data_IF_930359272129
#
_entry.id   IF_930359272129
#
_cell.length_a   1.000
_cell.length_b   1.000
_cell.length_c   1.000
_cell.angle_alpha   90.00
_cell.angle_beta   90.00
_cell.angle_gamma   90.00
#
_symmetry.space_group_name_H-M   'P 1'
#
loop_
_entity.id
_entity.type
_entity.pdbx_description
1 polymer ?
#
# COMPACT_ATOMS: atom_id res chain seq x y z
N UNK A 1 4.00 43.64 58.91
CA UNK A 1 4.76 44.93 58.17
C UNK A 1 5.97 45.31 57.90
N UNK A 2 6.52 45.92 56.73
CA UNK A 2 7.35 45.91 56.01
C UNK A 2 8.41 44.74 54.92
N UNK A 3 8.35 44.87 53.66
CA UNK A 3 9.49 44.60 52.63
C UNK A 3 10.16 46.32 52.90
N UNK A 4 11.56 46.34 52.41
CA UNK A 4 12.48 45.74 51.87
C UNK A 4 13.76 46.11 51.82
N UNK A 5 14.77 45.31 51.69
CA UNK A 5 16.43 46.12 50.69
C UNK A 5 16.99 45.23 49.53
N UNK A 6 17.08 45.67 48.67
CA UNK A 6 17.76 44.46 47.75
C UNK A 6 19.63 44.26 48.29
N UNK A 7 19.55 43.21 47.40
CA UNK A 7 21.14 42.57 46.84
C UNK A 7 21.39 42.54 45.31
N UNK A 8 22.03 42.80 44.78
CA UNK A 8 22.43 42.30 43.06
C UNK A 8 23.00 41.43 42.94
N UNK A 9 22.58 40.35 41.73
CA UNK A 9 23.25 39.41 41.54
C UNK A 9 23.48 38.97 39.72
N UNK A 10 24.73 39.05 39.36
CA UNK A 10 24.76 39.10 37.40
C UNK A 10 23.58 38.18 37.21
N UNK A 11 23.31 38.75 36.04
CA UNK A 11 22.80 37.48 35.07
C UNK A 11 23.90 37.65 33.27
N UNK A 12 24.21 36.56 33.40
CA UNK A 12 25.09 36.44 32.36
C UNK A 12 24.40 36.24 30.83
N UNK A 13 24.84 37.31 30.06
CA UNK A 13 24.25 37.08 28.50
C UNK A 13 24.19 35.97 27.77
N UNK A 14 23.43 35.77 27.47
CA UNK A 14 23.52 34.18 25.88
C UNK A 14 24.12 35.05 24.70
N UNK A 15 24.89 34.43 23.82
CA UNK A 15 25.61 35.13 22.66
C UNK A 15 24.39 35.00 21.76
N UNK A 16 24.05 36.64 21.21
CA UNK A 16 23.23 36.72 20.23
C UNK A 16 24.48 36.57 18.51
N UNK A 17 23.83 35.83 18.18
CA UNK A 17 24.62 35.72 16.37
C UNK A 17 24.58 34.45 15.61
N UNK A 18 22.65 33.81 15.38
CA UNK A 18 23.43 33.48 13.71
C UNK A 18 23.29 34.72 13.12
N UNK A 19 23.88 34.97 11.77
CA UNK A 19 23.51 36.11 11.06
C UNK A 19 22.71 35.35 10.20
N UNK A 20 21.95 36.93 9.46
CA UNK A 20 20.23 36.46 8.89
C UNK A 20 20.89 35.59 7.59
N UNK A 21 22.27 35.90 7.20
CA UNK A 21 22.68 35.11 6.22
C UNK A 21 22.82 33.60 6.12
N UNK A 22 23.08 33.27 7.69
CA UNK A 22 23.63 31.87 8.00
C UNK A 22 22.08 31.36 8.07
N UNK A 23 20.62 31.91 8.40
CA UNK A 23 19.70 31.42 8.48
C UNK A 23 19.14 31.12 6.90
N UNK A 24 19.35 32.18 6.39
CA UNK A 24 19.16 31.78 4.73
C UNK A 24 19.78 30.91 3.85
N UNK A 25 21.35 30.76 4.31
CA UNK A 25 21.85 29.26 4.10
C UNK A 25 20.88 27.71 4.14
N UNK A 26 20.87 27.86 5.66
CA UNK A 26 20.17 26.89 6.31
C UNK A 26 18.99 26.38 5.23
N UNK A 27 18.00 27.69 5.19
CA UNK A 27 17.20 27.45 4.90
C UNK A 27 16.58 26.94 3.25
N UNK A 28 17.76 27.62 2.34
CA UNK A 28 18.20 27.39 0.79
C UNK A 28 18.68 25.92 0.86
N UNK A 29 19.25 25.42 2.09
CA UNK A 29 19.60 23.68 1.67
C UNK A 29 18.80 22.99 2.51
N UNK A 30 17.96 23.29 3.22
CA UNK A 30 16.79 22.45 3.63
C UNK A 30 15.75 22.50 2.22
N UNK A 31 15.62 23.59 1.88
CA UNK A 31 14.57 23.95 0.08
C UNK A 31 15.42 22.86 -0.24
N UNK A 32 16.83 23.13 -0.74
CA UNK A 32 17.89 22.23 -2.13
C UNK A 32 17.47 20.74 -1.65
N UNK A 33 17.60 20.38 -0.55
CA UNK A 33 17.16 18.74 0.05
C UNK A 33 16.06 18.19 -0.31
N UNK A 34 14.73 18.80 0.33
CA UNK A 34 13.78 18.64 0.27
C UNK A 34 12.76 18.50 -1.41
N UNK A 35 13.57 19.19 -2.42
CA UNK A 35 13.30 19.23 -3.86
C UNK A 35 13.54 17.63 -4.51
N UNK A 36 14.72 16.85 -3.62
CA UNK A 36 15.36 16.21 -4.25
C UNK A 36 15.05 14.52 -3.64
N UNK A 37 14.17 14.58 -3.34
CA UNK A 37 13.12 13.27 -3.03
C UNK A 37 12.05 13.06 -3.13
N UNK A 38 11.31 13.66 -3.64
CA UNK A 38 9.92 13.46 -4.00
C UNK A 38 9.74 13.03 -5.39
N UNK A 39 9.66 12.03 -5.74
CA UNK A 39 9.06 10.90 -6.86
C UNK A 39 7.43 11.10 -6.68
N UNK A 40 6.59 12.36 -7.36
CA UNK A 40 5.65 12.61 -7.20
C UNK A 40 5.11 11.62 -7.62
N UNK A 41 3.64 11.84 -7.17
CA UNK A 41 2.37 10.94 -6.68
C UNK A 41 2.16 10.68 -8.23
N UNK A 42 2.39 11.47 -9.21
CA UNK A 42 2.34 11.76 -10.90
C UNK A 42 3.21 10.65 -11.82
N UNK A 43 4.34 11.04 -11.16
CA UNK A 43 5.53 9.80 -11.73
C UNK A 43 5.55 8.79 -11.87
N UNK A 44 4.92 8.01 -10.72
CA UNK A 44 4.73 7.02 -10.05
C UNK A 44 2.75 6.50 -10.83
N UNK A 45 2.26 7.35 -11.01
CA UNK A 45 0.93 6.97 -11.89
C UNK A 45 1.35 6.62 -13.32
N UNK A 46 2.01 7.49 -13.46
CA UNK A 46 2.42 7.39 -15.29
C UNK A 46 3.55 6.19 -15.39
N UNK A 47 4.38 6.13 -14.31
CA UNK A 47 5.26 4.95 -14.88
C UNK A 47 4.33 3.50 -14.43
N UNK A 48 3.62 3.60 -13.89
CA UNK A 48 2.45 2.46 -13.68
C UNK A 48 1.51 2.42 -14.97
N UNK A 49 1.46 3.36 -15.70
CA UNK A 49 0.47 3.44 -16.80
C UNK A 49 1.25 3.17 -17.74
N UNK A 50 2.71 3.35 -17.80
CA UNK A 50 3.01 3.22 -19.06
C UNK A 50 3.54 1.50 -18.37
N UNK A 51 4.33 0.67 -17.28
CA UNK A 51 4.33 -0.75 -17.10
C UNK A 51 2.66 -1.38 -17.57
N UNK A 52 1.87 -0.99 -17.09
CA UNK A 52 0.45 -1.56 -17.80
C UNK A 52 0.24 -1.60 -19.52
N UNK A 53 0.60 -0.18 -19.80
CA UNK A 53 0.65 -0.15 -21.21
C UNK A 53 1.78 -0.94 -22.39
N UNK A 54 2.75 -1.55 -21.23
CA UNK A 54 3.76 -2.52 -21.76
C UNK A 54 3.39 -3.70 -22.20
N UNK A 55 2.24 -4.02 -21.30
CA UNK A 55 1.91 -5.69 -21.30
C UNK A 55 2.59 -6.44 -20.14
N UNK A 56 3.11 -5.75 -18.98
CA UNK A 56 4.07 -6.65 -17.95
C UNK A 56 3.42 -7.36 -16.82
N UNK A 57 2.70 -6.98 -17.20
CA UNK A 57 1.11 -7.65 -15.93
C UNK A 57 0.19 -8.68 -16.47
N UNK A 58 0.00 -9.43 -17.63
CA UNK A 58 -0.40 -10.61 -18.21
C UNK A 58 -0.24 -11.50 -17.53
N UNK A 59 -1.40 -12.02 -16.71
CA UNK A 59 -1.79 -13.26 -16.29
C UNK A 59 -1.78 -13.93 -15.12
N UNK A 60 -3.59 -13.82 -15.18
CA UNK A 60 -4.48 -14.40 -14.39
C UNK A 60 -5.77 -13.90 -15.20
N UNK A 61 -6.71 -14.94 -15.20
CA UNK A 61 -7.77 -14.30 -15.95
C UNK A 61 -7.87 -15.09 -17.44
N UNK A 62 -7.48 -16.28 -17.84
CA UNK A 62 -7.97 -16.33 -19.13
C UNK A 62 -8.97 -17.45 -19.67
N UNK A 63 -10.08 -17.29 -19.36
CA UNK A 63 -11.49 -18.17 -19.80
C UNK A 63 -11.40 -18.30 -20.97
N UNK A 64 -11.45 -19.35 -21.74
CA UNK A 64 -11.06 -19.92 -22.72
C UNK A 64 -12.12 -19.59 -23.94
N UNK A 65 -12.07 -18.81 -24.76
CA UNK A 65 -12.89 -18.87 -26.08
C UNK A 65 -12.15 -18.36 -27.65
N UNK A 66 -12.42 -19.25 -27.87
CA UNK A 66 -11.53 -18.69 -29.50
C UNK A 66 -12.33 -17.74 -30.36
N UNK A 67 -11.15 -16.60 -30.16
CA UNK A 67 -11.16 -15.38 -30.35
C UNK A 67 -10.17 -14.64 -30.96
N UNK A 68 -10.49 -14.29 -32.02
CA UNK A 68 -8.84 -13.38 -33.18
C UNK A 68 -8.41 -13.05 -32.43
N UNK A 69 -6.72 -12.96 -32.38
CA UNK A 69 -6.09 -11.90 -31.46
C UNK A 69 -6.21 -10.54 -31.28
N UNK A 70 -6.87 -9.58 -32.31
CA UNK A 70 -7.38 -8.54 -32.74
C UNK A 70 -8.87 -8.13 -31.64
N UNK A 71 -9.71 -9.53 -31.43
CA UNK A 71 -10.71 -8.85 -30.12
C UNK A 71 -10.19 -9.51 -28.87
N UNK A 72 -9.08 -10.32 -28.83
CA UNK A 72 -8.74 -10.48 -27.21
C UNK A 72 -7.82 -9.20 -27.05
N UNK A 73 -7.01 -8.55 -28.05
CA UNK A 73 -6.69 -7.22 -27.74
C UNK A 73 -7.27 -6.13 -27.16
N UNK A 74 -8.85 -5.93 -28.13
CA UNK A 74 -9.30 -5.01 -28.07
C UNK A 74 -10.48 -5.22 -26.44
N UNK A 75 -10.50 -6.47 -26.06
CA UNK A 75 -11.24 -6.84 -24.70
C UNK A 75 -10.55 -6.35 -23.55
N UNK A 76 -9.18 -7.23 -23.94
CA UNK A 76 -7.90 -5.88 -22.86
C UNK A 76 -7.71 -4.78 -22.89
N UNK A 77 -8.08 -3.92 -23.74
CA UNK A 77 -7.58 -2.49 -23.95
C UNK A 77 -9.47 -1.91 -23.42
N UNK A 78 -10.17 -2.76 -23.31
CA UNK A 78 -11.40 -2.47 -22.31
C UNK A 78 -11.64 -2.62 -20.44
N UNK A 79 -10.68 -3.60 -20.55
CA UNK A 79 -10.77 -4.09 -19.37
C UNK A 79 -9.86 -3.28 -18.61
N UNK A 80 -8.31 -2.85 -19.37
CA UNK A 80 -7.61 -1.97 -18.66
C UNK A 80 -8.38 -0.65 -18.64
N UNK A 81 -8.91 0.23 -19.42
CA UNK A 81 -9.83 1.61 -19.57
C UNK A 81 -10.84 1.32 -18.27
N UNK A 82 -11.80 0.36 -18.15
CA UNK A 82 -12.82 -0.37 -16.95
C UNK A 82 -12.36 0.17 -15.34
N UNK A 83 -10.88 -0.72 -15.54
CA UNK A 83 -10.23 -0.71 -14.18
C UNK A 83 -9.36 0.60 -13.76
N UNK A 84 -9.14 1.38 -15.04
CA UNK A 84 -8.43 2.91 -14.52
C UNK A 84 -9.68 3.71 -13.89
N UNK A 85 -10.41 3.68 -15.08
CA UNK A 85 -11.89 4.74 -14.66
C UNK A 85 -12.22 4.42 -12.91
N UNK A 86 -12.52 3.20 -12.75
CA UNK A 86 -12.80 2.89 -11.59
C UNK A 86 -12.00 3.59 -10.66
N UNK A 87 -10.55 3.33 -10.46
CA UNK A 87 -9.51 3.74 -9.30
C UNK A 87 -9.99 5.43 -9.35
N UNK A 88 -9.81 5.92 -10.77
CA UNK A 88 -9.63 7.58 -11.22
C UNK A 88 -11.47 8.32 -9.97
N UNK A 89 -12.11 7.25 -10.28
CA UNK A 89 -13.39 7.74 -9.91
C UNK A 89 -13.53 7.47 -8.13
N UNK A 90 -12.88 6.79 -7.59
CA UNK A 90 -12.38 6.90 -6.22
C UNK A 90 -11.41 7.96 -5.86
N UNK A 91 -11.17 7.65 -6.65
CA UNK A 91 -9.75 9.41 -6.34
C UNK A 91 -11.06 10.73 -5.97
N UNK A 92 -11.76 10.74 -7.06
CA UNK A 92 -12.65 12.19 -7.84
C UNK A 92 -13.64 12.19 -6.65
N UNK A 93 -14.20 11.41 -6.25
CA UNK A 93 -15.29 11.59 -5.54
C UNK A 93 -16.33 10.46 -4.26
N UNK A 94 -14.59 9.77 -3.74
CA UNK A 94 -14.70 8.92 -3.12
C UNK A 94 -15.48 7.37 -3.28
N UNK A 95 -15.13 6.20 -2.98
CA UNK A 95 -15.73 5.06 -3.14
C UNK A 95 -17.46 5.04 -3.41
N UNK A 96 -18.01 5.79 -2.24
CA UNK A 96 -19.39 5.51 -1.73
C UNK A 96 -20.39 6.53 -2.65
N UNK A 97 -19.57 7.17 -3.62
CA UNK A 97 -19.90 7.83 -5.10
C UNK A 97 -19.76 7.12 -6.02
N UNK A 98 -19.12 6.43 -6.42
CA UNK A 98 -19.03 5.48 -7.83
C UNK A 98 -19.79 4.48 -8.15
N UNK A 99 -20.46 4.86 -9.31
CA UNK A 99 -21.55 3.83 -9.76
C UNK A 99 -20.80 3.16 -11.01
N UNK A 100 -21.48 2.11 -11.51
CA UNK A 100 -21.03 2.08 -12.83
C UNK A 100 -21.41 2.05 -14.46
N UNK A 101 -22.30 3.24 -13.98
CA UNK A 101 -22.55 3.96 -14.56
C UNK A 101 -21.45 4.83 -15.41
N UNK A 102 -21.22 5.29 -14.25
CA UNK A 102 -20.28 6.47 -14.16
C UNK A 102 -18.62 5.74 -14.69
N UNK A 103 -18.57 4.67 -14.11
CA UNK A 103 -17.29 3.72 -14.80
C UNK A 103 -17.30 3.87 -16.03
N UNK A 104 -18.50 2.81 -16.48
CA UNK A 104 -18.97 2.56 -17.86
C UNK A 104 -18.32 4.11 -19.04
N UNK A 105 -18.90 5.20 -18.44
CA UNK A 105 -19.30 6.61 -19.51
C UNK A 105 -17.61 7.19 -18.94
N UNK A 106 -17.03 6.56 -18.15
CA UNK A 106 -15.44 7.29 -18.34
C UNK A 106 -14.55 6.26 -18.81
N UNK A 107 -15.34 5.17 -18.92
CA UNK A 107 -13.65 4.06 -19.69
C UNK A 107 -14.60 3.68 -21.06
N UNK A 108 -15.34 4.53 -21.66
CA UNK A 108 -16.00 4.27 -22.84
C UNK A 108 -16.28 2.96 -23.67
N UNK A 109 -16.91 2.32 -22.64
CA UNK A 109 -17.72 1.25 -22.57
C UNK A 109 -19.27 0.76 -22.27
N UNK A 110 -19.86 0.26 -22.84
CA UNK A 110 -21.08 -0.19 -21.92
C UNK A 110 -20.97 -0.71 -20.62
N UNK A 111 -22.07 -0.61 -20.33
CA UNK A 111 -23.13 -1.89 -18.94
C UNK A 111 -22.32 -2.69 -19.06
N UNK A 112 -23.05 -3.51 -20.37
CA UNK A 112 -22.75 -4.66 -20.62
C UNK A 112 -21.67 -5.29 -20.91
N UNK A 113 -20.65 -5.00 -21.21
CA UNK A 113 -19.50 -4.72 -21.70
C UNK A 113 -18.90 -4.86 -19.99
N UNK A 114 -19.24 -4.32 -18.80
CA UNK A 114 -18.69 -4.81 -17.58
C UNK A 114 -19.33 -5.27 -17.23
N UNK A 115 -20.38 -5.53 -16.98
CA UNK A 115 -21.22 -6.87 -16.26
C UNK A 115 -21.22 -8.28 -16.54
N UNK A 116 -20.36 -8.47 -18.15
CA UNK A 116 -19.77 -9.67 -18.73
C UNK A 116 -18.60 -9.87 -17.77
N UNK A 117 -18.16 -9.14 -16.83
CA UNK A 117 -16.84 -9.36 -16.91
C UNK A 117 -17.11 -9.07 -14.95
N UNK A 118 -17.22 -8.13 -14.58
CA UNK A 118 -17.82 -7.61 -12.98
C UNK A 118 -19.44 -7.68 -12.19
N UNK A 119 -19.36 -8.58 -11.84
CA UNK A 119 -21.17 -8.43 -10.69
C UNK A 119 -21.45 -7.22 -10.83
N UNK A 120 -20.35 -6.38 -9.73
CA UNK A 120 -20.65 -5.99 -8.93
C UNK A 120 -19.44 -4.04 -9.45
N UNK A 121 -19.37 -2.76 -9.04
CA UNK A 121 -19.02 -1.99 -8.76
C UNK A 121 -17.22 -2.49 -7.78
N UNK A 122 -17.93 -3.45 -6.79
CA UNK A 122 -16.96 -3.26 -5.88
C UNK A 122 -16.28 -4.85 -6.44
N UNK A 123 -16.18 -5.62 -7.35
CA UNK A 123 -15.61 -6.58 -8.47
C UNK A 123 -14.31 -5.80 -9.08
N UNK A 124 -14.99 -4.72 -9.76
CA UNK A 124 -14.39 -3.66 -10.58
C UNK A 124 -13.12 -2.77 -10.06
N UNK A 125 -13.70 -2.86 -8.26
CA UNK A 125 -12.79 -1.96 -7.97
C UNK A 125 -11.03 -2.86 -6.81
N UNK A 126 -12.14 -4.22 -6.92
CA UNK A 126 -10.90 -5.29 -5.99
C UNK A 126 -10.20 -5.59 -7.22
N UNK A 127 -10.60 -5.82 -8.51
CA UNK A 127 -9.56 -6.41 -9.54
C UNK A 127 -8.39 -5.41 -9.97
N UNK A 128 -8.72 -3.80 -10.09
CA UNK A 128 -8.31 -2.63 -10.39
C UNK A 128 -7.15 -2.34 -8.89
N UNK A 129 -7.60 -3.10 -7.79
CA UNK A 129 -6.65 -3.03 -7.03
C UNK A 129 -5.65 -4.22 -6.29
N UNK A 130 -6.04 -5.27 -6.83
CA UNK A 130 -5.17 -6.40 -7.12
C UNK A 130 -4.21 -6.40 -7.86
N UNK A 131 -4.14 -6.02 -9.11
CA UNK A 131 -3.51 -6.40 -10.08
C UNK A 131 -2.13 -4.53 -9.85
N UNK A 132 -2.70 -3.66 -9.01
CA UNK A 132 -1.53 -2.83 -8.25
C UNK A 132 -0.86 -3.23 -7.08
N UNK A 133 -1.87 -3.84 -6.35
CA UNK A 133 -0.87 -4.72 -5.12
C UNK A 133 -0.06 -5.59 -5.40
N UNK A 134 -0.23 -6.57 -6.89
CA UNK A 134 0.95 -7.45 -6.82
C UNK A 134 2.34 -6.94 -7.58
N UNK A 135 1.98 -6.01 -8.15
CA UNK A 135 3.45 -5.04 -9.08
C UNK A 135 4.31 -4.41 -7.70
N UNK A 136 3.29 -3.64 -6.66
CA UNK A 136 4.00 -3.36 -5.83
C UNK A 136 4.32 -3.87 -4.64
N UNK A 137 4.08 -5.29 -4.40
CA UNK A 137 4.49 -5.75 -3.07
C UNK A 137 5.19 -7.29 -2.98
N UNK A 138 6.09 -7.20 -4.37
CA UNK A 138 7.01 -8.55 -4.37
C UNK A 138 7.68 -9.38 -2.96
N UNK A 139 7.64 -10.38 -3.00
CA UNK A 139 8.04 -11.47 -1.76
C UNK A 139 9.29 -11.87 -2.19
N UNK A 140 10.31 -11.00 -2.47
CA UNK A 140 11.97 -11.08 -2.62
C UNK A 140 12.13 -12.61 -1.82
N UNK A 141 13.28 -13.00 -2.81
CA UNK A 141 14.28 -14.30 -1.51
C UNK A 141 15.72 -13.38 -1.55
N UNK A 142 16.02 -12.15 -1.09
CA UNK A 142 17.35 -11.56 -1.19
C UNK A 142 18.06 -12.41 -0.53
N UNK A 143 17.93 -13.64 0.63
CA UNK A 143 18.91 -13.87 1.70
C UNK A 143 18.38 -13.24 2.98
N UNK A 144 18.11 -12.06 3.32
CA UNK A 144 18.55 -11.49 4.63
C UNK A 144 16.25 -10.85 3.90
N UNK A 145 15.61 -12.28 5.50
CA UNK A 145 13.86 -12.48 5.55
C UNK A 145 13.24 -10.48 6.14
N UNK A 146 14.31 -9.79 7.11
CA UNK A 146 13.96 -8.72 7.51
C UNK A 146 14.18 -7.54 6.90
N UNK A 147 15.26 -7.47 5.51
CA UNK A 147 14.87 -6.88 4.75
C UNK A 147 13.63 -6.88 3.67
N UNK A 148 13.70 -7.98 3.46
CA UNK A 148 12.69 -8.77 2.45
C UNK A 148 11.78 -8.63 2.88
N UNK A 149 11.13 -8.48 4.27
CA UNK A 149 9.36 -8.00 5.09
C UNK A 149 9.44 -6.25 4.97
N UNK A 150 9.86 -6.46 4.97
CA UNK A 150 10.23 -4.42 5.23
C UNK A 150 9.86 -3.69 3.58
N UNK A 151 10.34 -4.73 2.80
CA UNK A 151 10.31 -4.14 1.56
C UNK A 151 9.13 -4.19 0.85
N UNK A 152 8.58 -5.25 1.63
CA UNK A 152 7.04 -6.22 1.08
C UNK A 152 5.96 -5.29 1.60
N UNK A 153 5.96 -4.94 2.89
CA UNK A 153 5.27 -4.19 4.25
C UNK A 153 5.21 -2.77 3.52
N UNK A 154 6.31 -1.84 3.12
CA UNK A 154 6.96 -0.61 2.98
C UNK A 154 5.63 -0.30 1.38
N UNK A 155 5.90 -1.32 0.30
CA UNK A 155 5.04 -1.67 -0.81
C UNK A 155 4.01 -1.06 -0.79
N UNK A 156 3.19 -2.47 0.36
CA UNK A 156 2.02 -1.92 0.63
C UNK A 156 1.44 -1.06 1.00
N UNK A 157 1.96 -0.48 2.29
CA UNK A 157 1.77 0.70 2.97
C UNK A 157 1.68 1.98 1.64
N UNK A 158 2.87 2.13 1.19
CA UNK A 158 2.86 2.65 -0.21
C UNK A 158 1.70 2.87 -0.86
N UNK A 159 1.14 1.79 -1.33
CA UNK A 159 0.47 1.57 -1.57
C UNK A 159 -1.17 2.19 -1.65
N UNK A 160 -1.57 1.91 -0.06
CA UNK A 160 -2.60 2.43 0.42
C UNK A 160 -2.93 3.80 0.86
N UNK A 161 -1.55 4.13 1.01
CA UNK A 161 -1.75 5.72 1.03
C UNK A 161 -1.22 6.15 -0.03
N UNK A 162 -1.45 6.15 -1.22
CA UNK A 162 -1.56 6.88 -2.40
C UNK A 162 -2.65 6.59 -3.12
N UNK A 163 -3.72 7.69 -3.43
CA UNK A 163 -4.45 8.06 -4.10
C UNK A 163 -3.94 7.37 -5.48
N UNK A 164 -5.17 6.52 -6.09
CA UNK A 164 -6.24 5.87 -6.50
C UNK A 164 -6.46 4.91 -5.09
N UNK A 165 -5.83 4.10 -4.72
CA UNK A 165 -5.62 2.99 -3.78
C UNK A 165 -6.33 3.02 -2.80
N UNK A 166 -5.64 4.02 -1.68
CA UNK A 166 -6.45 4.10 -0.59
C UNK A 166 -7.74 4.17 -0.23
N UNK A 167 -8.25 4.90 -0.92
CA UNK A 167 -9.70 5.27 -1.26
C UNK A 167 -10.80 4.10 -1.48
N UNK A 168 -10.01 3.38 -2.60
CA UNK A 168 -10.36 2.09 -3.52
C UNK A 168 -10.07 1.35 -1.85
N UNK A 169 -9.19 0.64 -1.82
CA UNK A 169 -9.36 -0.23 -0.28
C UNK A 169 -9.75 -0.19 1.14
N UNK A 170 -9.86 1.06 1.62
CA UNK A 170 -10.56 1.58 2.59
C UNK A 170 -12.84 1.33 2.26
N UNK A 171 -12.95 1.41 0.81
CA UNK A 171 -14.26 0.93 0.67
C UNK A 171 -14.53 -0.18 0.30
N UNK A 172 -13.60 -0.66 -0.29
CA UNK A 172 -13.45 -2.41 -0.61
C UNK A 172 -13.86 -3.01 1.05
N UNK A 173 -13.11 -2.81 2.23
CA UNK A 173 -13.26 -2.87 3.57
C UNK A 173 -14.35 -3.15 4.14
N UNK A 174 -14.89 -1.58 3.88
CA UNK A 174 -16.50 -0.99 4.40
C UNK A 174 -17.28 -1.88 4.10
N UNK A 175 -17.50 -2.48 2.46
CA UNK A 175 -18.47 -2.99 2.08
C UNK A 175 -18.51 -4.87 2.45
N UNK A 176 -17.32 -5.25 2.61
CA UNK A 176 -17.21 -6.47 2.77
C UNK A 176 -17.77 -6.56 3.91
N UNK A 177 -18.11 -5.79 5.16
CA UNK A 177 -19.23 -5.86 6.42
C UNK A 177 -20.73 -6.42 5.76
N UNK A 178 -21.38 -5.78 4.83
CA UNK A 178 -22.91 -6.02 4.06
C UNK A 178 -22.75 -6.81 2.81
N UNK A 179 -21.78 -7.64 2.13
CA UNK A 179 -21.97 -8.05 1.38
C UNK A 179 -20.64 -9.31 1.30
N UNK A 180 -21.30 -10.59 1.54
CA UNK A 180 -20.87 -11.90 1.74
C UNK A 180 -20.10 -12.28 0.15
N UNK A 181 -20.19 -12.09 -1.00
CA UNK A 181 -19.92 -12.32 -1.95
C UNK A 181 -19.02 -11.63 -2.16
N UNK A 182 -18.87 -9.93 -1.96
CA UNK A 182 -17.37 -9.24 -2.14
C UNK A 182 -16.55 -9.48 -0.63
N UNK A 183 -17.30 -10.31 0.28
CA UNK A 183 -16.15 -10.53 1.04
C UNK A 183 -15.47 -12.47 0.60
N UNK A 184 -16.18 -12.89 -0.03
CA UNK A 184 -15.41 -14.60 -0.17
C UNK A 184 -14.72 -14.14 -1.24
N UNK A 185 -15.04 -12.89 -2.49
CA UNK A 185 -14.14 -12.83 -3.34
C UNK A 185 -13.02 -12.41 -3.17
N UNK A 186 -12.73 -11.13 -2.23
CA UNK A 186 -11.82 -10.46 -1.12
C UNK A 186 -10.83 -11.57 -0.80
N UNK A 187 -11.47 -12.63 -0.27
CA UNK A 187 -10.82 -13.82 0.37
C UNK A 187 -10.17 -14.53 -0.72
N UNK A 188 -10.32 -15.12 -1.46
CA UNK A 188 -10.23 -16.08 -2.76
C UNK A 188 -9.13 -15.17 -3.68
N UNK A 189 -9.25 -14.03 -3.94
CA UNK A 189 -8.51 -13.38 -4.77
C UNK A 189 -7.69 -12.68 -4.68
N UNK A 190 -7.67 -11.97 -3.02
CA UNK A 190 -6.70 -11.03 -2.64
C UNK A 190 -5.82 -11.95 -1.36
N UNK A 191 -6.73 -12.08 -0.16
CA UNK A 191 -6.04 -12.37 0.78
C UNK A 191 -5.41 -13.83 1.13
N UNK A 192 -6.28 -15.00 0.26
CA UNK A 192 -5.78 -16.21 0.65
C UNK A 192 -4.29 -16.89 -0.55
N UNK A 193 -4.21 -15.98 -1.87
CA UNK A 193 -2.80 -15.96 -2.55
C UNK A 193 -1.74 -15.36 -1.98
N UNK A 194 -2.03 -14.17 -1.27
CA UNK A 194 -0.97 -13.49 -0.33
C UNK A 194 -0.28 -13.73 0.68
N UNK A 195 -1.37 -14.20 1.30
CA UNK A 195 -1.79 -15.12 2.62
C UNK A 195 0.01 -16.67 2.37
N UNK A 196 -0.75 -16.98 1.77
CA UNK A 196 0.45 -18.32 1.57
C UNK A 196 1.57 -18.16 0.74
N UNK A 197 1.97 -16.62 -0.30
CA UNK A 197 3.10 -16.52 -0.96
C UNK A 197 3.73 -16.01 0.32
N UNK A 198 3.34 -14.99 1.21
CA UNK A 198 4.12 -14.94 2.80
C UNK A 198 4.45 -15.95 3.39
N UNK A 199 3.69 -16.94 3.46
CA UNK A 199 4.35 -17.93 4.18
C UNK A 199 4.77 -18.79 3.90
N UNK A 200 4.68 -19.05 2.25
CA UNK A 200 6.12 -19.68 1.93
C UNK A 200 7.36 -18.77 1.67
N UNK A 201 7.55 -17.49 1.96
CA UNK A 201 8.58 -16.53 1.88
C UNK A 201 9.16 -16.92 3.38
N UNK A 202 8.23 -16.80 4.05
CA UNK A 202 8.98 -17.34 5.75
C UNK A 202 9.23 -18.67 5.97
N UNK A 203 8.52 -19.61 5.64
CA UNK A 203 9.34 -21.29 5.37
C UNK A 203 10.32 -21.09 4.60
N UNK A 204 11.13 -20.47 3.47
CA UNK A 204 12.15 -20.42 3.03
C UNK A 204 13.51 -19.71 3.68
N UNK A 205 12.60 -19.03 4.83
CA UNK A 205 13.86 -18.46 5.72
C UNK A 205 14.39 -19.23 6.86
N UNK A 206 12.84 -19.89 7.14
CA UNK A 206 12.97 -21.11 8.09
C UNK A 206 14.21 -22.22 7.74
N UNK A 207 14.25 -22.23 6.64
CA UNK A 207 14.83 -23.61 5.93
C UNK A 207 16.41 -22.81 5.55
N UNK A 208 16.35 -21.30 5.39
CA UNK A 208 17.66 -21.08 5.34
C UNK A 208 18.70 -20.83 6.97
N UNK A 209 17.80 -21.18 7.70
CA UNK A 209 18.65 -21.08 9.53
C UNK A 209 17.60 -19.66 10.30
N UNK A 210 17.15 -18.83 9.34
CA UNK A 210 16.81 -17.08 9.31
C UNK A 210 15.70 -16.90 10.62
N UNK A 211 14.49 -18.38 10.65
CA UNK A 211 13.78 -18.56 11.52
C UNK A 211 14.06 -19.68 11.79
N UNK A 212 13.79 -19.61 13.71
CA UNK A 212 13.21 -21.20 14.07
C UNK A 212 12.39 -21.97 13.89
N UNK A 213 12.33 -23.46 13.45
CA UNK A 213 11.93 -24.29 12.90
C UNK A 213 10.40 -23.98 13.58
N UNK A 214 10.17 -24.30 15.00
CA UNK A 214 8.83 -24.64 15.75
C UNK A 214 7.80 -22.90 15.40
N UNK A 215 8.63 -21.94 14.45
CA UNK A 215 7.81 -20.87 14.38
C UNK A 215 6.36 -20.83 13.94
N UNK A 216 5.41 -20.14 14.77
CA UNK A 216 4.06 -20.52 13.96
C UNK A 216 4.18 -19.39 12.93
N UNK A 217 4.39 -19.74 11.36
CA UNK A 217 4.64 -18.57 10.24
C UNK A 217 3.06 -18.78 9.77
N UNK A 218 1.97 -18.89 10.21
CA UNK A 218 0.50 -18.42 9.90
C UNK A 218 0.23 -17.37 10.60
N UNK A 219 0.75 -16.80 12.07
CA UNK A 219 0.74 -16.14 12.98
C UNK A 219 1.45 -15.27 12.76
N UNK A 220 2.47 -15.39 12.04
CA UNK A 220 3.54 -14.21 11.98
C UNK A 220 3.25 -13.83 10.76
N UNK A 221 2.41 -14.36 9.68
CA UNK A 221 1.66 -13.28 8.52
C UNK A 221 0.91 -12.46 9.19
N UNK A 222 -0.04 -13.16 9.90
CA UNK A 222 -1.31 -11.90 10.96
C UNK A 222 -0.66 -10.78 11.61
N UNK A 223 0.30 -11.48 12.32
CA UNK A 223 1.20 -10.28 13.12
C UNK A 223 1.74 -8.56 12.65
N UNK A 224 2.48 -9.62 10.82
CA UNK A 224 2.51 -8.64 10.26
C UNK A 224 1.47 -7.62 9.36
N UNK A 225 0.66 -8.17 9.17
CA UNK A 225 -0.17 -7.54 7.97
C UNK A 225 -1.18 -6.06 8.88
N UNK A 226 -1.63 -7.66 10.21
CA UNK A 226 -3.16 -7.10 10.98
C UNK A 226 -2.60 -5.45 11.63
N UNK A 227 -1.71 -5.07 12.07
CA UNK A 227 -1.47 -3.92 12.63
C UNK A 227 -1.06 -2.70 10.87
N UNK A 228 -1.23 -3.16 9.87
CA UNK A 228 -0.87 -2.47 8.47
C UNK A 228 -2.77 -1.98 8.40
N UNK A 229 -3.67 -2.99 8.45
CA UNK A 229 -4.85 -2.70 8.57
C UNK A 229 -5.70 -1.86 9.50
N UNK A 230 -5.20 -2.07 11.08
CA UNK A 230 -5.11 -1.26 11.64
C UNK A 230 -5.30 0.07 11.76
N UNK A 231 -3.77 0.23 11.52
CA UNK A 231 -3.73 1.28 11.73
C UNK A 231 -4.14 2.25 10.35
N UNK A 232 -3.95 1.95 8.49
CA UNK A 232 -5.02 2.39 8.04
C UNK A 232 -6.62 2.84 7.77
N UNK A 233 -7.48 1.91 8.83
CA UNK A 233 -8.61 1.69 8.77
C UNK A 233 -9.23 2.96 10.82
N UNK A 234 -8.22 2.28 11.37
CA UNK A 234 -8.90 3.06 12.64
C UNK A 234 -7.86 4.41 12.80
N UNK A 235 -6.25 3.75 12.68
CA UNK A 235 -5.59 5.35 12.97
C UNK A 235 -5.53 6.47 12.74
N UNK A 236 -5.30 5.98 11.06
CA UNK A 236 -5.08 7.01 9.78
C UNK A 236 -3.63 7.78 9.76
N UNK A 237 -2.44 7.14 10.37
CA UNK A 237 -1.21 8.12 10.10
C UNK A 237 -1.05 7.26 8.93
N UNK A 238 -0.14 8.09 7.74
CA UNK A 238 0.96 7.31 7.20
C UNK A 238 2.02 6.56 8.52
N UNK A 239 2.33 5.57 7.71
CA UNK A 239 3.30 4.40 8.29
C UNK A 239 4.38 4.86 8.04
N UNK A 240 5.64 5.65 8.55
CA UNK A 240 6.90 5.33 7.61
C UNK A 240 7.92 4.67 7.75
N UNK A 241 9.03 4.51 7.13
CA UNK A 241 9.95 3.20 6.89
C UNK A 241 10.47 2.59 8.37
N UNK A 242 10.55 3.49 9.36
CA UNK A 242 10.58 2.74 10.54
C UNK A 242 10.09 2.41 11.32
N UNK A 243 8.50 2.79 11.49
CA UNK A 243 7.54 2.26 11.98
C UNK A 243 7.28 0.46 11.26
N UNK A 244 7.51 0.96 10.30
CA UNK A 244 7.33 -0.80 9.47
C UNK A 244 8.70 -1.83 9.74
N UNK A 245 10.04 -0.70 10.05
CA UNK A 245 11.23 -1.28 10.36
C UNK A 245 11.41 -2.19 11.70
N UNK A 246 10.30 -1.65 12.63
CA UNK A 246 10.35 -1.56 13.87
C UNK A 246 8.85 -3.18 14.38
N UNK A 247 7.80 -2.59 13.33
CA UNK A 247 7.17 -3.57 12.94
C UNK A 247 7.70 -5.07 13.04
N UNK A 248 8.90 -5.19 11.73
CA UNK A 248 9.27 -6.61 11.24
C UNK A 248 10.40 -7.03 12.71
N UNK A 249 11.03 -6.35 13.10
CA UNK A 249 11.96 -6.08 14.40
C UNK A 249 10.90 -7.34 14.99
N UNK A 250 10.20 -6.45 15.60
CA UNK A 250 9.40 -7.11 16.71
C UNK A 250 8.43 -8.22 16.28
N UNK A 251 8.38 -8.42 15.08
CA UNK A 251 7.56 -10.05 14.96
C UNK A 251 8.47 -10.85 14.86
N UNK A 252 9.60 -10.75 14.20
CA UNK A 252 10.94 -11.36 13.92
C UNK A 252 11.49 -11.59 15.56
N UNK A 253 11.82 -10.91 16.22
CA UNK A 253 12.02 -11.37 17.81
C UNK A 253 10.81 -12.13 18.65
N UNK A 254 9.23 -11.69 18.16
CA UNK A 254 8.46 -12.40 18.44
C UNK A 254 8.29 -14.41 18.99
N UNK A 255 8.80 -14.24 17.24
CA UNK A 255 8.56 -15.94 16.79
C UNK A 255 10.00 -16.23 16.84
N UNK A 256 10.74 -15.16 17.39
CA UNK A 256 12.24 -15.79 17.96
C UNK A 256 12.42 -16.33 19.13
N UNK A 257 11.01 -16.28 19.89
CA UNK A 257 11.57 -16.06 21.30
C UNK A 257 9.96 -16.83 21.91
N UNK A 258 10.49 -18.62 21.88
CA UNK A 258 9.73 -19.15 22.59
C UNK A 258 10.34 -20.11 23.61
N UNK A 259 10.74 -19.49 24.87
CA UNK A 259 11.18 -20.44 25.98
C UNK A 259 10.10 -21.43 25.82
N UNK A 260 11.27 -22.68 26.18
CA UNK A 260 10.13 -23.90 26.35
C UNK A 260 9.05 -24.45 27.57
N UNK A 261 8.12 -24.52 27.45
CA UNK A 261 7.29 -25.15 28.73
C UNK A 261 7.94 -26.28 29.40
#
# INVERSE_FOLDING_TARGET
>A
MQRPTRAVGRASRPPIGSSRHERHERCELQERHDTARSVSAWVLFDLWRQAVNNGWFGHAYAHRMITSQSSQRRSERSRRATLEAALELCTEKGYGRVTVEAIAARAGVSKKTIYRWWPSKSAVILEAFTDALVGTTPFADTGDIAADLRANLAGGVKLINTPPFGPAYAGILSEMHHDDELARAVRAKLVDPRFEEAVARLRRAQEQGQIPPEADLPLAVEMLYGPMYYRHVLRKPIQDEEEIAALVAHVLRAIGMLPEP
#
